data_IF_879232044710
#
_entry.id   IF_879232044710
#
_cell.length_a   1.000
_cell.length_b   1.000
_cell.length_c   1.000
_cell.angle_alpha   90.00
_cell.angle_beta   90.00
_cell.angle_gamma   90.00
#
_symmetry.space_group_name_H-M   'P 1'
#
loop_
_entity.id
_entity.type
_entity.pdbx_description
1 polymer ?
#
# COMPACT_ATOMS: atom_id res chain seq x y z
N UNK A 1 -16.56 9.68 -32.89
CA UNK A 1 -17.20 10.52 -31.61
C UNK A 1 -17.63 11.51 -32.29
N UNK A 2 -18.29 11.21 -31.05
CA UNK A 2 -19.62 13.17 -31.56
C UNK A 2 -18.42 14.41 -30.94
N UNK A 3 -19.06 15.22 -30.88
CA UNK A 3 -18.46 16.79 -30.43
C UNK A 3 -18.18 16.50 -29.02
N UNK A 4 -18.95 15.91 -27.99
CA UNK A 4 -18.67 15.71 -26.31
C UNK A 4 -18.23 14.42 -26.21
N UNK A 5 -17.48 13.77 -26.38
CA UNK A 5 -16.42 12.72 -26.50
C UNK A 5 -15.13 13.34 -26.53
N UNK A 6 -14.72 14.25 -27.67
CA UNK A 6 -13.50 15.25 -27.87
C UNK A 6 -13.25 15.67 -26.52
N UNK A 7 -14.35 16.83 -25.93
CA UNK A 7 -13.90 17.72 -25.18
C UNK A 7 -14.33 17.23 -23.96
N UNK A 8 -14.02 15.50 -23.59
CA UNK A 8 -13.31 14.89 -22.22
C UNK A 8 -11.73 15.34 -22.11
N UNK A 9 -11.50 15.41 -23.41
CA UNK A 9 -9.51 14.92 -23.66
C UNK A 9 -9.66 16.67 -23.12
N UNK A 10 -10.16 17.43 -23.19
CA UNK A 10 -9.68 19.19 -22.93
C UNK A 10 -10.02 19.58 -21.32
N UNK A 11 -9.66 18.70 -20.42
CA UNK A 11 -9.54 19.04 -19.11
C UNK A 11 -8.37 19.78 -18.76
N UNK A 12 -8.22 21.12 -18.91
CA UNK A 12 -6.81 21.11 -18.83
C UNK A 12 -5.22 20.30 -18.63
N UNK A 13 -5.75 19.57 -17.51
CA UNK A 13 -4.85 18.23 -16.83
C UNK A 13 -4.17 17.35 -18.15
N UNK A 14 -4.86 16.96 -18.52
CA UNK A 14 -4.84 15.87 -19.75
C UNK A 14 -3.65 15.89 -20.21
N UNK A 15 -3.92 17.21 -21.40
CA UNK A 15 -3.12 17.92 -22.32
C UNK A 15 -1.59 18.02 -21.44
N UNK A 16 -1.38 18.71 -20.60
CA UNK A 16 -0.53 18.85 -19.22
C UNK A 16 0.54 17.48 -19.47
N UNK A 17 -0.53 16.26 -18.30
CA UNK A 17 -0.13 15.34 -18.64
C UNK A 17 0.63 14.87 -19.75
N UNK A 18 0.01 14.65 -20.69
CA UNK A 18 0.63 14.19 -22.13
C UNK A 18 1.98 15.02 -22.57
N UNK A 19 1.85 15.93 -22.19
CA UNK A 19 2.80 16.84 -22.68
C UNK A 19 4.02 16.51 -22.07
N UNK A 20 3.92 15.95 -20.63
CA UNK A 20 5.00 15.56 -19.50
C UNK A 20 5.81 14.13 -19.97
N UNK A 21 4.24 13.49 -20.63
CA UNK A 21 4.97 12.23 -20.92
C UNK A 21 5.38 12.07 -22.12
N UNK A 22 5.45 12.79 -23.12
CA UNK A 22 6.07 13.38 -24.46
C UNK A 22 7.26 14.10 -24.21
N UNK A 23 8.04 14.06 -23.09
CA UNK A 23 9.33 14.65 -22.41
C UNK A 23 9.73 13.28 -22.47
N UNK A 24 9.52 12.40 -22.07
CA UNK A 24 9.92 10.97 -22.05
C UNK A 24 10.54 10.75 -23.24
N UNK A 25 11.86 10.60 -23.09
CA UNK A 25 12.91 9.97 -24.41
C UNK A 25 12.33 8.19 -24.56
N UNK A 26 11.77 8.27 -26.10
CA UNK A 26 11.65 7.13 -26.35
C UNK A 26 10.24 6.92 -26.28
N UNK A 27 9.13 7.70 -25.97
CA UNK A 27 7.82 7.48 -26.19
C UNK A 27 7.57 8.50 -27.21
N UNK A 28 6.65 7.24 -28.14
CA UNK A 28 5.15 8.12 -29.27
C UNK A 28 3.72 7.81 -28.63
N UNK A 29 3.56 9.11 -28.79
CA UNK A 29 2.14 9.32 -28.66
C UNK A 29 1.05 9.64 -29.91
N UNK A 30 0.26 8.40 -30.11
CA UNK A 30 -0.53 8.70 -31.01
C UNK A 30 -2.35 8.69 -30.73
N UNK A 31 -2.78 9.90 -31.42
CA UNK A 31 -4.40 10.13 -31.25
C UNK A 31 -4.96 9.02 -32.61
N UNK A 32 -5.75 8.07 -31.67
CA UNK A 32 -6.47 6.84 -32.66
C UNK A 32 -8.54 7.37 -32.53
N UNK A 33 -8.75 7.67 -33.56
CA UNK A 33 -10.25 8.40 -33.35
C UNK A 33 -11.56 7.54 -35.33
N UNK A 34 -12.26 6.95 -34.63
CA UNK A 34 -13.43 6.75 -35.36
C UNK A 34 -13.95 8.29 -35.92
N UNK A 35 -13.69 8.85 -36.94
CA UNK A 35 -14.07 10.79 -37.11
C UNK A 35 -14.08 10.53 -38.66
N UNK A 36 -15.34 11.51 -39.44
CA UNK A 36 -15.31 11.80 -40.62
C UNK A 36 -14.57 13.05 -41.00
N UNK A 37 -14.34 12.84 -41.98
CA UNK A 37 -13.05 14.37 -42.38
C UNK A 37 -13.89 15.64 -42.63
N UNK A 38 -15.19 15.79 -42.51
CA UNK A 38 -16.17 17.30 -41.87
C UNK A 38 -15.44 17.15 -40.35
N UNK A 39 -15.77 16.32 -39.91
CA UNK A 39 -15.55 16.69 -38.49
C UNK A 39 -14.06 17.03 -37.41
N UNK A 40 -13.07 15.70 -38.32
CA UNK A 40 -11.90 16.15 -38.59
C UNK A 40 -11.49 17.76 -38.61
N UNK A 41 -11.62 18.01 -40.05
CA UNK A 41 -11.53 20.02 -40.31
C UNK A 41 -12.19 20.63 -39.45
N UNK A 42 -13.24 20.37 -38.70
CA UNK A 42 -13.89 21.35 -37.76
C UNK A 42 -13.18 21.54 -36.71
N UNK A 43 -12.77 20.16 -35.93
CA UNK A 43 -12.04 19.90 -34.64
C UNK A 43 -10.04 20.71 -35.06
N UNK A 44 -9.81 20.87 -36.24
CA UNK A 44 -7.96 21.47 -36.55
C UNK A 44 -8.54 22.85 -36.75
N UNK A 45 -9.99 23.46 -37.13
CA UNK A 45 -10.04 24.67 -37.29
C UNK A 45 -10.28 25.31 -35.49
N UNK A 46 -10.84 24.08 -34.87
CA UNK A 46 -11.25 25.12 -33.60
C UNK A 46 -10.09 24.57 -32.45
N UNK A 47 -9.39 24.12 -32.73
CA UNK A 47 -7.84 23.72 -31.81
C UNK A 47 -6.96 24.02 -32.26
N UNK A 48 -6.06 24.69 -31.56
CA UNK A 48 -4.41 25.10 -31.96
C UNK A 48 -3.55 24.18 -31.92
N UNK A 49 -2.10 24.51 -32.47
CA UNK A 49 -1.39 23.78 -32.80
C UNK A 49 -0.44 23.27 -30.91
N UNK A 50 -0.63 23.97 -30.12
CA UNK A 50 -0.33 23.18 -28.66
C UNK A 50 -1.07 21.80 -28.51
N UNK A 51 -2.65 21.48 -29.00
CA UNK A 51 -2.95 20.45 -29.13
C UNK A 51 -2.77 19.47 -29.64
N UNK A 52 -2.75 20.01 -31.37
CA UNK A 52 -2.02 18.92 -31.95
C UNK A 52 -0.68 18.77 -32.29
N UNK A 53 0.24 19.34 -31.56
CA UNK A 53 1.73 19.05 -31.15
C UNK A 53 1.66 18.29 -30.15
N UNK A 54 1.08 17.69 -29.08
CA UNK A 54 1.08 16.92 -28.51
C UNK A 54 1.12 15.03 -28.65
N UNK A 55 0.42 15.08 -30.22
CA UNK A 55 0.35 13.87 -30.22
C UNK A 55 1.70 13.82 -31.98
N UNK A 56 2.50 12.30 -31.75
CA UNK A 56 3.36 12.50 -32.89
C UNK A 56 2.27 11.99 -34.13
N UNK A 57 1.81 11.36 -33.87
CA UNK A 57 0.93 10.62 -34.95
C UNK A 57 -0.59 10.88 -34.76
N UNK A 58 -1.74 10.70 -35.89
CA UNK A 58 -2.83 11.00 -35.66
C UNK A 58 -3.51 10.45 -36.95
N UNK A 59 -4.29 9.20 -36.49
CA UNK A 59 -4.92 8.02 -37.02
C UNK A 59 -6.24 8.27 -36.80
N UNK A 60 -7.43 8.44 -38.04
CA UNK A 60 -8.54 8.92 -38.01
C UNK A 60 -9.11 7.74 -38.78
N UNK A 61 -10.34 6.92 -38.60
CA UNK A 61 -10.99 6.37 -39.52
C UNK A 61 -11.20 6.95 -41.18
N UNK A 62 -11.48 8.10 -41.19
CA UNK A 62 -11.64 8.42 -42.23
C UNK A 62 -10.43 8.56 -43.41
N UNK A 63 -9.05 8.48 -42.85
CA UNK A 63 -7.99 8.34 -43.71
C UNK A 63 -7.17 7.08 -43.60
N UNK A 64 -7.62 6.00 -42.97
CA UNK A 64 -7.45 4.79 -43.16
C UNK A 64 -8.49 3.92 -43.87
N UNK A 65 -9.71 4.48 -44.25
CA UNK A 65 -10.69 3.90 -44.77
C UNK A 65 -11.20 2.71 -43.92
N UNK A 66 -10.61 2.45 -42.85
CA UNK A 66 -11.18 1.82 -41.36
C UNK A 66 -11.60 1.77 -40.58
N UNK A 67 -12.07 1.36 -39.30
CA UNK A 67 -13.09 2.42 -38.10
C UNK A 67 -12.33 0.64 -37.06
N UNK A 68 -12.16 1.37 -35.73
CA UNK A 68 -12.24 0.45 -34.54
C UNK A 68 -13.41 0.30 -34.66
N UNK A 69 -13.91 -1.19 -33.79
CA UNK A 69 -12.84 -2.34 -33.37
C UNK A 69 -12.66 -2.63 -34.34
N UNK A 70 -12.40 -2.74 -35.87
CA UNK A 70 -11.76 -3.65 -36.79
C UNK A 70 -10.03 -3.81 -36.28
N UNK A 71 -9.54 -4.86 -36.39
CA UNK A 71 -8.56 -5.31 -36.29
C UNK A 71 -6.98 -4.49 -37.56
N UNK A 72 -8.00 -4.75 -38.68
CA UNK A 72 -7.35 -4.02 -39.49
C UNK A 72 -6.63 -2.23 -39.18
N UNK A 73 -7.45 -1.62 -38.54
CA UNK A 73 -7.21 -0.32 -38.15
C UNK A 73 -5.95 -0.23 -36.62
N UNK A 74 -5.76 -1.08 -36.10
CA UNK A 74 -4.58 -1.40 -35.30
C UNK A 74 -3.61 -1.93 -35.77
N UNK A 75 -3.49 -3.06 -36.82
CA UNK A 75 -2.75 -3.59 -37.27
C UNK A 75 -1.90 -2.18 -38.73
N UNK A 76 -2.58 -1.32 -38.95
CA UNK A 76 -2.42 -0.28 -39.74
C UNK A 76 -1.63 0.93 -38.84
N UNK A 77 -2.18 1.25 -37.21
CA UNK A 77 -1.13 1.99 -36.52
C UNK A 77 0.02 1.18 -36.09
N UNK A 78 0.08 0.07 -35.48
CA UNK A 78 1.23 -0.74 -35.53
C UNK A 78 2.14 -0.20 -36.48
N UNK A 79 1.74 -0.51 -37.74
CA UNK A 79 2.93 -0.86 -38.86
C UNK A 79 3.09 0.75 -38.96
N UNK A 80 2.50 1.48 -38.93
CA UNK A 80 3.05 2.63 -39.40
C UNK A 80 3.93 3.49 -38.28
N UNK A 81 3.70 2.98 -37.24
CA UNK A 81 4.35 3.53 -35.48
C UNK A 81 5.82 2.69 -35.23
N UNK A 82 5.57 1.40 -35.88
CA UNK A 82 6.60 0.26 -35.71
C UNK A 82 7.06 0.09 -34.41
N UNK A 83 5.48 0.45 -33.57
CA UNK A 83 5.25 -0.38 -32.04
C UNK A 83 5.48 -1.52 -32.29
N UNK A 84 6.06 -2.31 -31.22
CA UNK A 84 6.15 -3.42 -30.50
C UNK A 84 4.71 -3.97 -29.72
N UNK A 85 3.76 -4.36 -29.89
CA UNK A 85 2.25 -4.37 -29.35
C UNK A 85 2.63 -4.38 -27.76
N UNK A 86 3.30 -5.48 -26.99
CA UNK A 86 3.33 -5.61 -25.85
C UNK A 86 3.90 -4.30 -25.16
N UNK A 87 4.30 -3.67 -25.53
CA UNK A 87 5.24 -2.14 -25.02
C UNK A 87 3.99 -1.31 -25.27
N UNK A 88 3.44 -1.29 -25.71
CA UNK A 88 2.06 -0.09 -26.50
C UNK A 88 0.64 -0.11 -25.52
N UNK A 89 0.78 0.66 -24.87
CA UNK A 89 -0.78 1.26 -24.42
C UNK A 89 -1.37 1.52 -25.26
N UNK A 90 -2.74 1.17 -25.13
CA UNK A 90 -4.36 1.57 -25.79
C UNK A 90 -5.25 1.62 -24.79
N UNK A 91 -5.92 3.18 -24.98
CA UNK A 91 -7.01 3.48 -23.74
C UNK A 91 -7.99 3.78 -25.14
N UNK A 92 -9.65 3.81 -24.66
CA UNK A 92 -10.22 3.60 -24.83
C UNK A 92 -11.86 3.83 -24.73
N UNK A 93 -12.81 4.32 -24.65
CA UNK A 93 -13.68 4.79 -23.55
C UNK A 93 -14.88 3.38 -24.17
N UNK A 94 -14.46 2.70 -24.95
CA UNK A 94 -15.06 1.25 -25.61
C UNK A 94 -14.72 -0.07 -25.64
N UNK A 95 -15.46 -0.90 -24.33
CA UNK A 95 -14.55 -2.10 -24.19
C UNK A 95 -14.03 -3.05 -25.48
N UNK A 96 -14.79 -2.87 -26.99
CA UNK A 96 -14.81 -3.71 -27.78
C UNK A 96 -13.51 -3.36 -28.32
N UNK A 97 -13.62 -1.92 -28.43
CA UNK A 97 -12.21 -1.42 -28.82
C UNK A 97 -10.76 -1.58 -28.31
N UNK A 98 -10.80 -1.84 -26.92
CA UNK A 98 -9.83 -2.22 -26.03
C UNK A 98 -9.87 -3.63 -25.95
N UNK A 99 -10.83 -4.49 -26.22
CA UNK A 99 -10.50 -6.15 -26.14
C UNK A 99 -10.15 -6.17 -27.85
N UNK A 100 -9.95 -5.08 -29.24
CA UNK A 100 -9.42 -5.56 -30.24
C UNK A 100 -8.05 -5.19 -30.21
N UNK A 101 -7.68 -4.26 -29.42
CA UNK A 101 -6.39 -3.68 -29.45
C UNK A 101 -5.51 -4.54 -28.56
N UNK A 102 -6.29 -5.31 -27.33
CA UNK A 102 -5.66 -5.92 -26.63
C UNK A 102 -5.50 -7.31 -27.36
N UNK A 103 -6.48 -7.89 -28.15
CA UNK A 103 -5.89 -9.32 -28.97
C UNK A 103 -5.07 -9.41 -29.97
N UNK A 104 -4.54 -8.00 -30.61
CA UNK A 104 -3.09 -8.00 -30.83
C UNK A 104 -1.64 -7.92 -30.00
N UNK A 105 -1.82 -7.78 -28.91
CA UNK A 105 -0.81 -8.29 -28.03
C UNK A 105 -0.67 -6.87 -27.05
N UNK A 106 -1.85 -6.02 -27.13
CA UNK A 106 -1.48 -4.44 -26.81
C UNK A 106 -1.73 -4.07 -25.18
N UNK A 107 -1.11 -4.05 -24.20
CA UNK A 107 -1.75 -3.43 -23.22
C UNK A 107 -3.34 -2.44 -23.29
N UNK A 108 -4.79 -3.14 -22.34
CA UNK A 108 -5.79 -1.75 -22.87
C UNK A 108 -6.05 -1.69 -21.54
N UNK A 109 -6.75 -0.19 -21.63
CA UNK A 109 -7.43 0.47 -20.52
C UNK A 109 -8.67 1.13 -21.02
N UNK A 110 -10.26 0.72 -20.32
CA UNK A 110 -11.64 0.69 -20.73
C UNK A 110 -11.99 2.19 -19.68
N UNK A 111 -12.29 3.38 -20.52
CA UNK A 111 -12.41 4.23 -20.10
C UNK A 111 -11.35 5.60 -19.80
N UNK A 112 -11.40 6.66 -19.37
CA UNK A 112 -10.33 7.73 -19.40
C UNK A 112 -10.75 8.33 -17.61
N UNK A 113 -10.75 7.83 -16.69
CA UNK A 113 -10.86 7.78 -15.13
C UNK A 113 -9.77 8.33 -14.68
N UNK A 114 -9.30 9.18 -14.30
CA UNK A 114 -7.78 9.03 -13.83
C UNK A 114 -6.48 8.47 -14.65
N UNK A 115 -6.90 9.11 -15.99
CA UNK A 115 -5.76 8.54 -16.66
C UNK A 115 -4.49 9.16 -16.81
N UNK A 116 -4.15 10.79 -15.27
CA UNK A 116 -3.17 10.77 -15.43
C UNK A 116 -2.32 9.60 -14.21
N UNK A 117 -2.69 9.23 -13.14
CA UNK A 117 -3.00 8.10 -12.56
C UNK A 117 -2.39 7.00 -12.82
N UNK A 118 -3.07 6.91 -13.62
CA UNK A 118 -3.02 5.52 -14.79
C UNK A 118 -1.58 5.81 -16.07
N UNK A 119 -1.17 6.76 -16.41
CA UNK A 119 0.03 6.76 -17.13
C UNK A 119 0.90 7.37 -16.16
N UNK A 120 0.82 7.77 -14.90
CA UNK A 120 2.06 7.66 -14.37
C UNK A 120 2.72 6.63 -13.59
N UNK A 121 1.37 5.28 -13.54
CA UNK A 121 1.53 4.17 -12.72
C UNK A 121 2.41 3.42 -14.29
N UNK A 122 1.70 3.46 -14.71
CA UNK A 122 2.73 2.56 -16.05
C UNK A 122 3.87 3.18 -16.30
N UNK A 123 4.42 4.44 -16.72
CA UNK A 123 5.33 4.79 -17.09
C UNK A 123 6.49 5.38 -16.31
N UNK A 124 6.22 5.98 -15.08
CA UNK A 124 6.72 6.15 -14.01
C UNK A 124 7.28 4.74 -12.74
N UNK A 125 8.38 5.52 -12.60
CA UNK A 125 8.81 4.20 -11.12
C UNK A 125 8.29 5.14 -10.05
N UNK A 126 7.19 3.73 -9.69
CA UNK A 126 6.27 3.52 -8.55
C UNK A 126 7.42 3.43 -6.87
N UNK A 127 8.04 3.34 -6.91
CA UNK A 127 9.23 3.12 -5.67
C UNK A 127 9.45 4.63 -5.76
N UNK A 128 9.87 5.16 -6.22
CA UNK A 128 11.11 6.92 -5.96
C UNK A 128 9.85 7.73 -6.41
N UNK A 129 8.43 7.18 -7.23
CA UNK A 129 7.60 7.98 -6.76
C UNK A 129 6.85 8.12 -5.39
N UNK A 130 7.19 6.96 -4.83
CA UNK A 130 6.95 6.46 -2.89
C UNK A 130 7.58 7.77 -2.47
N UNK A 131 8.42 7.04 -2.36
CA UNK A 131 10.01 7.76 -1.51
C UNK A 131 9.33 9.36 -1.84
N UNK A 132 9.45 10.01 -3.07
CA UNK A 132 9.17 11.37 -3.39
C UNK A 132 8.32 11.81 -2.52
N UNK A 133 7.10 11.44 -2.77
CA UNK A 133 5.73 11.27 -1.41
C UNK A 133 6.21 11.64 0.05
N UNK A 134 7.33 10.43 0.26
CA UNK A 134 7.46 9.94 1.78
C UNK A 134 8.16 11.66 1.89
N UNK A 135 9.03 12.09 1.42
CA UNK A 135 10.51 12.96 1.49
C UNK A 135 9.59 14.00 1.35
N UNK A 136 8.21 14.12 0.95
CA UNK A 136 7.64 15.64 0.43
C UNK A 136 7.29 15.99 1.07
N UNK A 137 6.21 14.97 2.05
CA UNK A 137 5.91 15.01 3.74
C UNK A 137 6.05 14.70 4.92
N UNK A 138 7.33 14.51 4.95
CA UNK A 138 8.37 14.30 6.15
C UNK A 138 7.45 14.95 7.27
N UNK A 139 7.78 14.37 8.40
CA UNK A 139 6.97 14.72 9.47
C UNK A 139 5.28 15.56 10.06
N UNK A 140 4.99 15.33 8.56
CA UNK A 140 3.66 15.61 8.59
C UNK A 140 2.51 14.51 7.86
N UNK A 141 3.20 12.98 8.03
CA UNK A 141 2.36 11.63 8.06
C UNK A 141 1.80 10.95 9.06
N UNK A 142 0.59 11.98 9.15
CA UNK A 142 -1.03 12.01 10.38
C UNK A 142 -1.54 11.52 10.60
N UNK A 143 -1.95 10.27 11.23
CA UNK A 143 -2.93 9.55 11.24
C UNK A 143 -4.60 10.45 10.77
N UNK A 144 -5.27 9.64 10.01
CA UNK A 144 -6.41 10.90 10.42
C UNK A 144 -8.13 9.52 10.20
N UNK A 145 -9.13 10.04 10.83
CA UNK A 145 -9.88 9.31 10.75
C UNK A 145 -10.72 9.46 9.54
N UNK A 146 -11.50 8.64 8.86
CA UNK A 146 -12.55 9.10 7.92
C UNK A 146 -13.76 10.33 8.08
N UNK A 147 -13.60 11.02 8.74
CA UNK A 147 -14.50 12.49 8.50
C UNK A 147 -13.04 13.71 8.72
N UNK A 148 -11.81 13.12 8.33
CA UNK A 148 -11.01 14.13 8.16
C UNK A 148 -10.02 14.45 9.70
N UNK A 149 -10.59 14.24 10.87
CA UNK A 149 -9.62 14.11 12.53
C UNK A 149 -8.51 13.78 12.16
N UNK A 150 -6.83 14.65 12.23
CA UNK A 150 -5.93 14.23 12.71
C UNK A 150 -6.15 13.81 14.31
N UNK A 151 -5.14 12.90 14.29
CA UNK A 151 -4.70 12.08 15.70
C UNK A 151 -3.01 11.97 15.47
N UNK A 152 -2.74 12.97 16.63
CA UNK A 152 -0.96 12.68 17.60
C UNK A 152 -1.19 11.18 17.72
N UNK A 153 0.13 10.45 16.97
CA UNK A 153 0.30 8.82 17.48
C UNK A 153 1.81 8.87 17.25
N UNK A 154 1.76 7.76 17.96
CA UNK A 154 3.69 7.23 17.86
C UNK A 154 3.58 5.94 16.93
N UNK A 155 2.60 5.31 16.83
CA UNK A 155 2.42 3.62 16.45
C UNK A 155 2.56 3.79 14.69
N UNK A 156 1.91 4.72 14.08
CA UNK A 156 1.87 4.79 13.01
C UNK A 156 3.21 5.33 12.42
N UNK A 157 3.89 6.09 13.04
CA UNK A 157 5.36 6.65 12.53
C UNK A 157 6.58 5.63 13.12
N UNK A 158 6.13 5.06 13.99
CA UNK A 158 7.04 3.73 14.59
C UNK A 158 7.09 2.95 13.11
N UNK A 159 5.58 2.41 12.74
CA UNK A 159 5.64 1.61 11.37
C UNK A 159 6.56 1.77 10.35
N UNK A 160 6.30 3.09 9.75
CA UNK A 160 7.03 4.11 8.91
C UNK A 160 8.98 3.87 9.52
N UNK A 161 8.81 3.82 10.66
CA UNK A 161 10.73 3.83 11.00
C UNK A 161 11.00 2.52 10.92
N UNK A 162 10.13 1.59 10.96
CA UNK A 162 10.46 0.14 11.09
C UNK A 162 10.64 -0.56 9.33
N UNK A 163 10.17 -0.04 8.31
CA UNK A 163 10.08 -0.66 7.13
C UNK A 163 10.52 0.86 6.33
N UNK A 164 11.14 1.89 6.31
CA UNK A 164 11.82 2.42 5.89
C UNK A 164 13.84 2.86 6.43
N UNK A 165 13.63 2.63 7.51
CA UNK A 165 14.88 3.17 8.11
C UNK A 165 14.96 4.67 7.83
N UNK A 166 14.02 5.40 8.18
CA UNK A 166 14.90 6.78 7.73
C UNK A 166 14.39 8.11 8.90
N UNK A 167 15.10 8.26 9.84
CA UNK A 167 14.47 9.15 10.81
C UNK A 167 14.03 10.63 10.08
N UNK A 168 14.64 10.74 9.52
CA UNK A 168 13.89 12.25 8.84
C UNK A 168 12.44 12.66 8.51
N UNK A 169 11.60 11.17 8.09
CA UNK A 169 10.32 11.14 7.58
C UNK A 169 9.11 11.08 8.92
N UNK A 170 9.79 10.89 10.15
CA UNK A 170 8.97 10.84 11.11
C UNK A 170 8.90 12.30 12.00
N UNK A 171 8.00 12.44 13.31
CA UNK A 171 8.17 13.31 14.33
C UNK A 171 7.68 12.53 15.27
N UNK A 172 8.62 11.74 16.24
CA UNK A 172 9.25 10.80 16.70
C UNK A 172 10.14 11.47 18.14
N UNK A 173 9.18 11.32 19.26
CA UNK A 173 9.63 11.70 20.97
C UNK A 173 9.59 10.79 21.97
N UNK A 174 11.13 10.38 21.88
CA UNK A 174 12.04 8.77 22.57
C UNK A 174 11.25 9.71 23.92
N UNK A 175 10.36 8.72 24.66
CA UNK A 175 10.08 8.54 26.10
C UNK A 175 11.04 7.84 27.03
N UNK A 176 11.13 8.39 28.14
CA UNK A 176 12.63 7.40 28.97
C UNK A 176 12.26 5.68 28.51
N UNK A 177 11.28 5.33 29.03
CA UNK A 177 11.17 4.12 29.17
C UNK A 177 10.24 3.69 28.03
N UNK A 178 8.37 3.27 29.03
CA UNK A 178 7.29 2.89 28.12
C UNK A 178 6.80 3.88 27.02
N UNK A 179 5.84 3.38 26.22
CA UNK A 179 5.40 4.38 25.23
C UNK A 179 4.03 4.39 25.21
N UNK A 180 3.34 5.66 24.71
CA UNK A 180 1.87 5.76 24.80
C UNK A 180 1.33 5.76 23.17
N UNK A 181 0.48 5.23 23.28
CA UNK A 181 -0.02 4.86 21.25
C UNK A 181 -0.24 6.61 20.96
N UNK A 182 -0.46 7.67 21.94
CA UNK A 182 -0.57 8.79 21.36
C UNK A 182 0.41 9.63 21.98
N UNK A 183 0.79 10.40 21.17
CA UNK A 183 2.03 11.84 21.40
C UNK A 183 1.72 12.99 22.04
N UNK A 184 -0.01 13.18 21.19
CA UNK A 184 -0.62 13.96 21.68
C UNK A 184 -2.02 13.94 22.66
N UNK A 185 -2.90 14.65 22.47
CA UNK A 185 -4.14 14.47 23.53
C UNK A 185 -4.50 13.08 22.81
N UNK A 186 -5.05 12.45 23.82
CA UNK A 186 -6.20 11.29 23.26
C UNK A 186 -7.45 11.80 23.15
N UNK A 187 -7.85 11.05 21.77
CA UNK A 187 -9.36 10.67 21.16
C UNK A 187 -9.86 9.69 20.89
N UNK A 188 -11.21 9.55 20.96
CA UNK A 188 -11.91 8.52 20.80
C UNK A 188 -11.78 7.67 21.84
N UNK A 189 -11.31 7.63 23.16
CA UNK A 189 -10.54 6.46 24.13
C UNK A 189 -11.09 7.33 25.54
N UNK A 190 -11.03 6.62 26.74
CA UNK A 190 -10.64 7.54 27.89
C UNK A 190 -10.27 8.89 28.21
N UNK A 191 -10.31 9.72 28.71
CA UNK A 191 -9.50 11.56 29.21
C UNK A 191 -7.82 11.13 28.96
N UNK A 192 -8.05 9.51 30.00
CA UNK A 192 -6.33 9.27 30.55
C UNK A 192 -6.09 8.19 29.60
N UNK A 193 -4.98 7.74 28.84
CA UNK A 193 -4.71 6.76 27.98
C UNK A 193 -3.41 6.41 28.87
N UNK A 194 -2.98 4.94 29.30
CA UNK A 194 -1.67 4.57 29.49
C UNK A 194 -1.47 4.43 28.29
N UNK A 195 0.10 4.24 29.10
CA UNK A 195 0.59 3.46 28.07
C UNK A 195 0.96 2.11 27.70
N UNK A 196 1.11 1.64 26.56
CA UNK A 196 0.72 0.29 25.67
C UNK A 196 1.63 -0.19 25.47
N UNK A 197 1.58 -1.57 25.49
CA UNK A 197 2.48 -2.56 25.30
C UNK A 197 2.98 -2.78 23.57
N UNK A 198 1.97 -2.20 22.77
CA UNK A 198 1.92 -2.72 21.28
C UNK A 198 3.04 -1.82 21.45
N UNK A 199 2.61 -0.16 21.16
CA UNK A 199 3.86 0.92 20.72
C UNK A 199 5.06 0.53 21.64
N UNK A 200 5.00 -0.15 23.06
CA UNK A 200 6.44 -0.18 23.71
C UNK A 200 7.21 -1.28 23.12
N UNK A 201 6.23 -2.40 22.63
CA UNK A 201 6.97 -3.56 21.50
C UNK A 201 7.80 -3.20 20.25
N UNK A 202 6.80 -2.36 19.50
CA UNK A 202 7.15 -1.89 18.33
C UNK A 202 8.42 -0.86 18.47
N UNK A 203 8.44 -0.26 19.82
CA UNK A 203 9.86 0.99 19.60
C UNK A 203 10.88 -0.17 20.33
N UNK A 204 11.09 -1.24 20.97
CA UNK A 204 11.69 -2.19 21.72
C UNK A 204 12.60 -2.75 19.98
N UNK A 205 11.81 -2.96 18.94
CA UNK A 205 11.83 -3.36 17.56
C UNK A 205 12.50 -2.54 17.09
N UNK A 206 11.69 -1.49 16.74
CA UNK A 206 12.02 -0.27 15.91
C UNK A 206 14.11 0.32 16.08
N UNK A 207 13.77 0.82 17.42
CA UNK A 207 15.06 1.38 17.76
C UNK A 207 16.16 0.67 18.95
N UNK A 208 17.35 0.92 18.24
CA UNK A 208 18.28 0.30 19.41
C UNK A 208 18.50 0.96 20.50
N UNK A 209 17.78 0.18 21.80
CA UNK A 209 18.10 0.23 23.36
C UNK A 209 19.05 -0.51 23.29
N UNK A 210 20.19 0.52 24.88
CA UNK A 210 20.93 -0.15 25.51
C UNK A 210 19.95 -1.45 26.26
N UNK A 211 21.00 -2.63 26.27
CA UNK A 211 20.40 -3.98 26.92
C UNK A 211 19.75 -3.79 27.95
N UNK A 212 20.20 -3.54 28.89
CA UNK A 212 19.88 -3.47 30.39
C UNK A 212 18.39 -2.27 30.16
N UNK A 213 18.79 -1.43 29.41
CA UNK A 213 16.90 -0.32 29.61
C UNK A 213 15.85 -1.58 29.41
N UNK A 214 16.41 -2.26 27.75
CA UNK A 214 15.54 -2.67 27.07
C UNK A 214 15.11 -3.86 28.23
N UNK A 215 15.59 -4.88 29.12
CA UNK A 215 15.67 -5.73 29.74
C UNK A 215 14.80 -5.56 30.61
N UNK A 216 14.80 -3.92 31.63
CA UNK A 216 13.94 -3.63 32.67
C UNK A 216 12.86 -3.33 32.17
N UNK A 217 12.52 -2.86 30.19
CA UNK A 217 11.37 -3.06 30.43
C UNK A 217 10.63 -4.02 30.05
N UNK A 218 10.89 -4.73 29.56
CA UNK A 218 10.71 -6.55 29.31
C UNK A 218 10.03 -7.02 30.86
N UNK A 219 10.83 -6.84 31.73
CA UNK A 219 10.49 -7.23 33.52
C UNK A 219 9.18 -6.48 33.96
N UNK A 220 9.42 -5.18 33.63
CA UNK A 220 8.20 -4.74 33.72
C UNK A 220 6.42 -4.76 32.64
N UNK A 221 6.95 -5.50 32.01
CA UNK A 221 6.34 -6.01 30.66
C UNK A 221 5.33 -7.50 31.21
N UNK A 222 6.19 -8.07 31.97
CA UNK A 222 6.01 -9.36 32.63
C UNK A 222 4.47 -9.05 33.68
N UNK A 223 5.03 -8.02 34.59
CA UNK A 223 3.80 -7.81 35.46
C UNK A 223 2.54 -7.65 34.73
N UNK A 224 1.96 -7.67 33.58
CA UNK A 224 0.75 -7.58 32.84
C UNK A 224 0.28 -8.95 32.17
N UNK A 225 1.22 -9.64 32.72
CA UNK A 225 0.99 -10.94 31.97
C UNK A 225 -0.49 -11.57 32.93
N UNK A 226 -1.79 -12.03 32.06
CA UNK A 226 -2.69 -12.30 32.77
C UNK A 226 -2.53 -14.24 33.41
N UNK A 227 -3.19 -14.45 33.89
CA UNK A 227 -3.36 -15.83 34.59
C UNK A 227 -3.53 -16.91 33.08
N UNK A 228 -3.80 -16.51 31.99
CA UNK A 228 -3.65 -17.41 30.79
C UNK A 228 -2.10 -17.54 30.26
N UNK A 229 -1.31 -16.46 31.03
CA UNK A 229 0.18 -16.39 30.59
C UNK A 229 -0.09 -15.38 29.39
N UNK A 230 -0.98 -14.58 28.89
CA UNK A 230 -1.26 -13.54 28.21
C UNK A 230 -1.09 -12.19 28.44
N UNK A 231 0.10 -11.19 27.58
CA UNK A 231 0.03 -10.08 27.85
C UNK A 231 -0.79 -9.22 27.36
N UNK A 232 -1.61 -8.50 28.54
CA UNK A 232 -2.18 -7.25 28.69
C UNK A 232 -2.30 -6.20 27.99
N UNK A 233 -3.02 -5.53 27.13
CA UNK A 233 -2.71 -4.27 26.06
C UNK A 233 -2.15 -2.93 26.95
N UNK A 234 -2.41 -2.97 28.35
CA UNK A 234 -2.07 -1.65 28.76
C UNK A 234 -1.62 -2.02 29.74
N UNK A 235 -0.75 -1.41 30.47
CA UNK A 235 0.31 -1.15 31.27
C UNK A 235 -0.90 -0.45 32.38
N UNK A 236 -2.13 -1.12 32.72
CA UNK A 236 -3.17 -0.63 33.86
C UNK A 236 -3.93 -1.74 33.83
N UNK A 237 -3.79 -2.50 34.85
CA UNK A 237 -4.40 -3.70 35.82
C UNK A 237 -5.76 -3.60 35.70
N UNK A 238 -6.42 -2.44 35.96
CA UNK A 238 -7.98 -2.05 35.77
C UNK A 238 -8.41 -2.14 34.14
N UNK A 239 -7.69 -2.18 33.39
CA UNK A 239 -7.90 -2.44 31.86
C UNK A 239 -7.47 -3.89 31.81
N UNK A 240 -7.51 -5.18 31.88
CA UNK A 240 -7.26 -6.13 31.69
C UNK A 240 -7.58 -6.93 30.15
N UNK A 241 -7.61 -6.29 29.46
CA UNK A 241 -7.68 -6.70 27.83
C UNK A 241 -6.61 -7.36 26.88
N UNK A 242 -6.86 -8.21 26.34
CA UNK A 242 -5.87 -8.71 25.90
C UNK A 242 -5.88 -9.04 24.07
N UNK A 243 -5.12 -8.97 23.59
CA UNK A 243 -5.11 -9.04 21.91
C UNK A 243 -4.00 -9.41 20.93
N UNK A 244 -4.30 -10.68 19.99
CA UNK A 244 -3.55 -11.42 19.51
C UNK A 244 -2.48 -10.69 18.54
N UNK A 245 -2.79 -9.81 17.59
CA UNK A 245 -1.62 -9.07 17.31
C UNK A 245 -0.85 -8.09 17.79
N UNK A 246 -1.23 -7.42 19.78
CA UNK A 246 -0.54 -6.79 20.28
C UNK A 246 0.76 -7.95 20.98
N UNK A 247 -0.21 -8.99 21.31
CA UNK A 247 0.20 -10.01 22.69
C UNK A 247 1.18 -10.78 21.24
N UNK A 248 1.33 -10.78 19.95
CA UNK A 248 2.49 -11.41 19.57
C UNK A 248 3.75 -10.46 18.71
N UNK A 249 3.06 -8.69 18.90
CA UNK A 249 4.60 -7.81 18.89
C UNK A 249 5.39 -7.87 20.01
N UNK A 250 4.32 -7.86 21.48
CA UNK A 250 5.31 -8.26 22.74
C UNK A 250 6.24 -9.69 22.05
N UNK A 251 5.68 -10.45 21.92
CA UNK A 251 6.64 -11.84 21.78
C UNK A 251 7.17 -11.40 20.88
N UNK A 252 7.58 -11.06 19.75
CA UNK A 252 8.37 -10.57 18.88
C UNK A 252 9.69 -10.01 19.28
N UNK A 253 9.42 -8.82 20.49
CA UNK A 253 10.00 -7.87 21.28
C UNK A 253 10.78 -8.86 21.90
N UNK A 254 10.67 -9.95 22.75
CA UNK A 254 10.94 -10.99 23.92
C UNK A 254 12.26 -11.39 23.55
N UNK A 255 11.29 -11.81 21.81
CA UNK A 255 12.58 -12.83 20.89
C UNK A 255 13.54 -12.13 20.48
N UNK A 256 13.59 -10.88 20.23
CA UNK A 256 14.84 -9.59 19.68
C UNK A 256 15.94 -9.93 20.86
N UNK A 257 15.57 -10.03 22.60
CA UNK A 257 16.34 -9.68 22.87
C UNK A 257 16.72 -11.43 24.11
N UNK A 258 16.64 -12.35 23.27
CA UNK A 258 16.75 -13.74 23.51
C UNK A 258 15.86 -14.18 24.87
N UNK A 259 14.40 -13.25 24.84
CA UNK A 259 14.17 -13.76 26.08
C UNK A 259 12.73 -14.64 25.93
N UNK A 260 12.42 -14.84 24.77
CA UNK A 260 11.05 -15.47 24.12
C UNK A 260 10.64 -16.62 25.17
N UNK A 261 11.59 -17.17 25.91
CA UNK A 261 11.01 -18.08 26.79
C UNK A 261 10.53 -18.38 28.04
N UNK A 262 10.11 -16.71 28.28
CA UNK A 262 9.19 -16.55 29.49
C UNK A 262 7.45 -16.06 28.79
N UNK A 263 7.49 -16.24 27.91
CA UNK A 263 6.13 -15.75 26.95
C UNK A 263 5.64 -16.74 26.84
N UNK A 264 5.32 -18.41 27.03
CA UNK A 264 5.40 -19.75 26.57
C UNK A 264 4.07 -20.31 25.94
N UNK A 265 2.84 -19.52 26.99
CA UNK A 265 2.04 -20.03 26.68
C UNK A 265 1.07 -18.87 25.47
N UNK A 266 1.99 -17.78 25.65
CA UNK A 266 1.48 -16.74 24.12
C UNK A 266 1.77 -17.18 23.07
N UNK A 267 3.11 -17.79 23.17
CA UNK A 267 3.76 -18.46 21.73
C UNK A 267 3.24 -19.54 21.54
N UNK A 268 2.14 -20.38 22.30
CA UNK A 268 1.09 -21.64 21.91
C UNK A 268 0.17 -21.12 21.48
N UNK A 269 -0.45 -20.16 21.80
CA UNK A 269 -1.64 -19.52 21.55
C UNK A 269 -1.80 -18.84 20.09
N UNK A 270 -0.25 -18.45 19.74
CA UNK A 270 -0.01 -17.87 18.47
C UNK A 270 0.05 -18.54 17.52
N UNK A 271 0.54 -20.00 17.61
CA UNK A 271 0.63 -20.97 16.82
C UNK A 271 -0.23 -21.06 16.45
N UNK A 272 -1.42 -21.67 17.74
CA UNK A 272 -3.13 -22.11 17.69
C UNK A 272 -3.84 -20.99 16.63
N UNK A 273 -3.64 -19.72 17.09
CA UNK A 273 -4.32 -18.65 15.61
C UNK A 273 -4.07 -19.26 14.32
N UNK A 274 -2.43 -18.77 14.20
CA UNK A 274 -1.85 -19.72 12.88
C UNK A 274 -2.53 -20.87 12.34
N UNK A 275 -2.72 -22.12 13.32
CA UNK A 275 -3.25 -23.25 12.56
C UNK A 275 -4.17 -23.21 12.25
N UNK A 276 -5.36 -22.67 13.64
CA UNK A 276 -6.51 -22.78 13.12
C UNK A 276 -7.43 -21.73 12.37
N UNK A 277 -6.52 -20.79 11.46
CA UNK A 277 -6.95 -19.57 11.22
C UNK A 277 -8.10 -18.68 11.65
N UNK A 278 -7.64 -18.67 13.12
CA UNK A 278 -8.30 -17.86 13.89
C UNK A 278 -8.49 -16.29 13.55
N UNK A 279 -7.45 -16.02 12.93
CA UNK A 279 -7.13 -14.49 12.73
C UNK A 279 -7.81 -13.88 10.84
N UNK A 280 -8.67 -14.64 10.68
CA UNK A 280 -9.53 -14.37 9.46
C UNK A 280 -10.21 -13.17 9.50
N UNK A 281 -10.88 -12.89 10.55
CA UNK A 281 -11.88 -12.11 10.96
C UNK A 281 -11.01 -10.69 11.64
N UNK A 282 -9.47 -10.59 11.72
CA UNK A 282 -8.77 -9.47 12.26
C UNK A 282 -9.09 -9.80 14.07
N UNK A 283 -8.94 -8.94 14.59
CA UNK A 283 -8.56 -8.88 16.08
C UNK A 283 -9.87 -7.52 16.73
N UNK A 284 -9.81 -7.31 17.38
CA UNK A 284 -10.83 -6.01 18.46
C UNK A 284 -9.96 -4.45 17.83
N UNK A 285 -9.05 -4.30 17.48
CA UNK A 285 -8.17 -3.29 17.07
C UNK A 285 -7.77 -3.20 15.69
N UNK A 286 -7.60 -4.42 15.07
CA UNK A 286 -7.40 -4.23 13.67
C UNK A 286 -7.98 -5.69 12.77
N UNK A 287 -8.38 -4.87 11.82
CA UNK A 287 -9.60 -5.78 11.53
C UNK A 287 -9.74 -6.65 10.18
N UNK A 288 -8.21 -6.69 9.99
CA UNK A 288 -7.49 -7.39 8.65
C UNK A 288 -6.34 -9.17 9.00
N UNK A 289 -6.99 -9.60 8.39
CA UNK A 289 -6.03 -11.19 8.32
C UNK A 289 -4.28 -10.69 8.31
N UNK A 290 -4.03 -9.86 7.69
CA UNK A 290 -2.90 -9.19 6.91
C UNK A 290 -2.11 -8.67 8.40
N UNK A 291 -3.01 -8.14 9.22
CA UNK A 291 -1.96 -8.02 10.41
C UNK A 291 -1.01 -8.79 10.91
N UNK A 292 -1.71 -9.95 11.34
CA UNK A 292 -1.56 -11.11 12.13
C UNK A 292 -0.20 -11.47 11.31
N UNK A 293 -0.76 -12.00 10.11
CA UNK A 293 0.04 -12.41 9.28
C UNK A 293 1.52 -12.02 8.61
N UNK A 294 1.74 -10.79 9.08
CA UNK A 294 2.99 -9.54 8.90
C UNK A 294 3.74 -9.51 9.82
N UNK A 295 2.51 -9.64 11.24
CA UNK A 295 3.33 -9.79 12.88
C UNK A 295 4.16 -10.92 13.04
N UNK A 296 3.08 -12.62 12.42
CA UNK A 296 4.19 -13.41 12.54
C UNK A 296 5.42 -13.33 11.59
N UNK A 297 5.39 -13.03 10.26
CA UNK A 297 6.91 -12.83 9.66
C UNK A 297 7.86 -12.12 10.32
N UNK A 298 7.68 -11.00 11.07
CA UNK A 298 8.10 -9.96 12.04
C UNK A 298 8.95 -11.35 12.75
N UNK A 299 7.63 -11.78 13.67
CA UNK A 299 8.42 -12.78 14.85
C UNK A 299 9.70 -13.62 13.87
N UNK A 300 9.57 -14.21 13.07
CA UNK A 300 10.28 -15.09 12.13
C UNK A 300 11.46 -14.21 12.02
N UNK A 301 11.33 -13.20 11.64
CA UNK A 301 12.83 -12.44 11.37
C UNK A 301 13.43 -11.97 12.39
N UNK A 302 12.84 -11.98 13.63
CA UNK A 302 13.65 -11.16 15.06
C UNK A 302 13.92 -12.66 15.46
N UNK A 303 13.21 -13.42 15.84
CA UNK A 303 13.76 -14.72 16.24
C UNK A 303 14.96 -15.25 15.87
N UNK A 304 15.67 -15.51 16.80
CA UNK A 304 16.97 -16.74 16.99
C UNK A 304 16.64 -18.17 17.54
N UNK A 305 15.69 -18.33 18.11
CA UNK A 305 15.31 -19.48 18.47
C UNK A 305 14.69 -20.54 17.18
N UNK A 306 14.86 -21.71 17.02
CA UNK A 306 14.73 -22.43 15.86
C UNK A 306 13.95 -22.95 16.19
N UNK A 307 12.84 -23.14 16.87
CA UNK A 307 12.04 -23.66 17.62
C UNK A 307 10.51 -22.72 17.06
N UNK A 308 11.13 -21.67 16.88
CA UNK A 308 10.12 -20.48 16.70
C UNK A 308 9.81 -20.94 15.13
N UNK A 309 10.70 -21.34 14.29
CA UNK A 309 10.87 -21.60 13.24
C UNK A 309 10.13 -22.53 12.58
N UNK A 310 10.27 -23.93 13.32
CA UNK A 310 9.84 -25.02 13.22
C UNK A 310 8.13 -25.30 13.36
N UNK A 311 7.73 -24.12 14.16
CA UNK A 311 6.53 -23.97 14.86
C UNK A 311 5.53 -22.84 13.74
N UNK A 312 6.28 -21.83 13.77
CA UNK A 312 5.43 -21.09 12.49
C UNK A 312 5.85 -20.83 11.16
N UNK A 313 6.98 -21.20 10.69
CA UNK A 313 7.00 -21.04 9.13
C UNK A 313 6.19 -21.55 8.07
N UNK A 314 6.20 -23.19 8.31
CA UNK A 314 5.55 -24.23 7.65
C UNK A 314 4.36 -23.67 7.43
N UNK A 315 3.41 -23.45 8.79
CA UNK A 315 1.86 -23.13 8.82
C UNK A 315 1.42 -21.53 8.24
N UNK A 316 2.89 -20.58 8.43
CA UNK A 316 2.84 -18.96 7.64
C UNK A 316 3.02 -18.90 6.38
N UNK A 317 3.61 -19.82 5.60
CA UNK A 317 3.95 -20.17 4.24
C UNK A 317 2.36 -20.88 3.45
N UNK A 318 1.93 -21.64 4.16
CA UNK A 318 0.38 -22.21 3.47
C UNK A 318 -0.64 -20.93 3.85
N UNK A 319 -0.39 -20.01 5.02
CA UNK A 319 -1.71 -19.18 5.22
C UNK A 319 -0.69 -17.86 3.84
N UNK A 320 -0.14 -17.38 3.77
CA UNK A 320 0.23 -16.60 3.25
C UNK A 320 0.03 -17.08 1.95
N UNK A 321 0.12 -18.12 1.02
CA UNK A 321 -0.64 -18.61 -0.32
C UNK A 321 -1.26 -18.83 -0.44
N UNK A 322 -2.28 -19.01 0.70
CA UNK A 322 -4.14 -18.71 0.59
C UNK A 322 -4.43 -17.85 0.50
N UNK A 323 -3.47 -16.66 0.76
CA UNK A 323 -3.95 -15.26 0.87
C UNK A 323 -3.74 -14.50 -0.87
N UNK A 324 -2.99 -14.86 -1.36
CA UNK A 324 -2.76 -14.29 -2.88
C UNK A 324 -3.79 -14.32 -3.71
N UNK A 325 -3.66 -12.54 -4.33
CA UNK A 325 -4.46 -12.45 -4.84
C UNK A 325 -6.23 -12.20 -4.39
N UNK A 326 -6.45 -12.12 -2.89
CA UNK A 326 -7.28 -11.51 -2.51
C UNK A 326 -7.98 -10.04 -1.93
N UNK A 327 -8.74 -9.73 -2.29
CA UNK A 327 -8.68 -8.30 -2.20
C UNK A 327 -8.31 -7.57 -0.69
N UNK A 328 -7.67 -6.95 -1.03
CA UNK A 328 -7.52 -6.03 0.07
C UNK A 328 -7.06 -4.74 -0.11
N UNK A 329 -7.28 -3.33 0.77
CA UNK A 329 -6.22 -1.86 0.19
C UNK A 329 -5.08 -2.09 0.19
N UNK A 330 -4.65 -0.98 0.46
CA UNK A 330 -3.29 -0.99 -0.78
C UNK A 330 -2.17 -1.54 1.24
N UNK A 331 -2.85 -1.09 2.13
CA UNK A 331 -1.80 -1.20 3.59
C UNK A 331 -2.09 -2.94 3.51
N UNK A 332 -3.36 -3.83 2.83
CA UNK A 332 -3.29 -5.16 3.38
C UNK A 332 -2.30 -5.63 2.18
N UNK A 333 -2.07 -5.41 0.57
CA UNK A 333 -1.61 -5.62 -0.37
C UNK A 333 0.09 -5.69 0.61
N UNK A 334 0.56 -4.38 0.94
CA UNK A 334 1.77 -4.00 1.52
C UNK A 334 1.91 -5.06 2.22
N UNK A 335 1.38 -5.61 3.64
CA UNK A 335 1.44 -6.33 4.55
C UNK A 335 1.98 -7.67 3.89
N UNK A 336 1.14 -7.95 3.40
CA UNK A 336 0.99 -9.60 2.46
C UNK A 336 2.30 -10.01 2.04
N UNK A 337 2.90 -8.99 0.74
CA UNK A 337 4.20 -8.60 0.30
C UNK A 337 4.94 -8.72 0.65
N UNK A 338 5.20 -7.69 2.03
CA UNK A 338 6.40 -7.93 2.79
C UNK A 338 7.02 -9.15 3.75
N UNK A 339 5.45 -9.86 3.84
CA UNK A 339 5.19 -11.11 5.08
C UNK A 339 5.87 -12.20 3.23
N UNK A 340 5.25 -11.86 2.20
CA UNK A 340 5.71 -13.18 1.09
C UNK A 340 7.14 -12.57 0.98
N UNK A 341 7.54 -11.87 0.69
CA UNK A 341 8.94 -11.58 0.48
C UNK A 341 9.83 -11.83 1.30
N UNK A 342 9.82 -12.03 2.68
CA UNK A 342 10.69 -12.43 4.15
C UNK A 342 10.79 -14.15 3.90
N UNK A 343 9.92 -14.58 3.43
CA UNK A 343 9.90 -15.95 2.89
C UNK A 343 10.38 -16.52 1.55
N UNK A 344 10.46 -15.54 0.80
CA UNK A 344 11.05 -16.02 -0.77
C UNK A 344 9.31 -16.40 -1.59
N UNK A 345 8.17 -15.62 -1.06
CA UNK A 345 7.18 -16.26 -2.01
C UNK A 345 6.80 -15.10 -2.63
N UNK A 346 6.67 -15.86 -4.75
CA UNK A 346 6.20 -15.02 -5.34
C UNK A 346 5.31 -14.74 -5.34
N UNK A 347 4.51 -13.30 -5.61
CA UNK A 347 3.70 -12.31 -5.49
C UNK A 347 3.64 -11.70 -6.43
N UNK A 348 3.51 -11.86 -7.97
CA UNK A 348 3.24 -11.12 -8.83
C UNK A 348 2.03 -10.57 -9.01
N UNK A 349 0.90 -11.11 -8.70
CA UNK A 349 -0.95 -10.17 -8.71
C UNK A 349 -0.80 -9.74 -7.43
N UNK A 350 -0.22 -9.83 -6.62
CA UNK A 350 -0.93 -8.30 -5.67
C UNK A 350 0.28 -7.39 -5.63
N UNK A 351 1.24 -7.65 -6.45
CA UNK A 351 2.53 -6.56 -6.82
C UNK A 351 1.76 -5.77 -7.72
N UNK A 352 1.52 -6.20 -9.07
CA UNK A 352 0.71 -5.33 -9.84
C UNK A 352 -0.71 -4.70 -9.26
N UNK A 353 -1.25 -5.01 -8.85
CA UNK A 353 -2.50 -4.58 -8.28
C UNK A 353 -2.28 -3.75 -6.95
N UNK A 354 -0.76 -3.74 -6.59
CA UNK A 354 -0.53 -2.41 -5.39
C UNK A 354 -0.50 -1.18 -6.18
N UNK A 355 1.02 -1.57 -7.10
CA UNK A 355 1.34 -0.58 -7.88
C UNK A 355 0.48 -0.08 -8.65
N UNK A 356 -1.06 -0.61 -9.49
CA UNK A 356 -1.89 -0.11 -9.84
C UNK A 356 -2.47 0.81 -8.60
N UNK A 357 -2.40 1.02 -7.56
CA UNK A 357 -3.20 1.82 -6.57
C UNK A 357 -2.64 2.90 -6.49
N UNK A 358 -1.48 3.06 -6.82
CA UNK A 358 -0.30 4.10 -6.35
C UNK A 358 -1.64 5.55 -6.96
N UNK A 359 -1.05 6.99 -6.30
CA UNK A 359 -1.81 8.21 -6.52
C UNK A 359 -1.32 8.99 -7.42
N UNK A 360 -1.91 9.89 -8.26
CA UNK A 360 -1.32 11.05 -9.02
C UNK A 360 -0.04 11.83 -8.28
N UNK A 361 0.15 11.97 -6.71
CA UNK A 361 1.01 12.19 -6.42
C UNK A 361 2.14 11.43 -5.43
N UNK A 362 1.89 9.96 -6.03
CA UNK A 362 2.85 9.51 -5.60
C UNK A 362 2.45 8.06 -3.95
N UNK A 363 2.11 8.98 -3.28
CA UNK A 363 1.12 8.12 -2.07
C UNK A 363 0.25 7.24 -2.89
N UNK A 364 -0.16 6.40 -1.47
CA UNK A 364 -1.12 5.37 -1.83
C UNK A 364 -2.27 6.18 -0.44
N UNK A 365 -3.15 5.57 -1.04
CA UNK A 365 -4.54 6.17 -0.17
C UNK A 365 -4.01 5.66 1.13
N UNK A 366 -4.59 6.44 2.47
CA UNK A 366 -4.85 5.77 3.58
C UNK A 366 -5.97 4.42 4.02
N UNK A 367 -5.35 3.74 4.08
CA UNK A 367 -6.10 2.35 4.71
C UNK A 367 -6.75 2.48 5.95
N UNK A 368 -7.21 1.62 5.97
CA UNK A 368 -7.65 1.40 7.27
C UNK A 368 -6.70 0.87 8.60
N UNK A 369 -6.04 1.12 9.44
CA UNK A 369 -5.13 0.47 10.04
C UNK A 369 -5.45 -0.33 11.36
N UNK A 370 -6.51 0.72 12.27
CA UNK A 370 -7.06 0.34 13.83
C UNK A 370 -8.34 0.63 13.70
N UNK A 371 -8.76 0.42 14.46
CA UNK A 371 -10.44 0.58 14.89
C UNK A 371 -10.44 1.23 16.05
N UNK A 372 -10.45 2.11 16.72
CA UNK A 372 -11.27 2.70 18.17
C UNK A 372 -12.76 2.05 18.11
N UNK A 373 -12.91 0.99 19.13
CA UNK A 373 -13.49 0.34 19.35
C UNK A 373 -15.35 0.98 19.82
N UNK A 374 -14.37 1.97 20.87
CA UNK A 374 -15.83 2.38 21.73
C UNK A 374 -16.91 3.52 21.06
N UNK A 375 -15.98 4.23 19.81
CA UNK A 375 -16.90 5.07 18.97
C UNK A 375 -16.69 4.67 17.32
N UNK A 376 -16.46 3.37 17.17
CA UNK A 376 -16.44 2.68 16.14
C UNK A 376 -15.96 3.69 15.02
N UNK A 377 -14.51 4.28 15.35
CA UNK A 377 -13.79 4.98 14.58
C UNK A 377 -12.79 4.54 13.90
N UNK A 378 -12.91 4.18 12.61
CA UNK A 378 -12.05 3.36 11.80
C UNK A 378 -10.29 4.76 11.30
N UNK A 379 -9.48 4.31 11.22
CA UNK A 379 -8.50 5.09 11.08
C UNK A 379 -7.17 4.99 10.48
N UNK A 380 -6.66 5.89 9.47
CA UNK A 380 -5.61 5.35 8.56
C UNK A 380 -4.56 6.42 8.62
N UNK A 381 -3.59 5.87 8.31
CA UNK A 381 -2.13 6.81 7.86
C UNK A 381 -1.36 6.60 6.64
N UNK A 382 -1.79 7.95 5.85
CA UNK A 382 -0.99 7.71 4.17
C UNK A 382 0.46 7.17 3.64
N UNK A 383 1.19 8.05 5.45
CA UNK A 383 2.65 7.76 5.40
C UNK A 383 2.78 6.15 5.67
N UNK A 384 2.31 5.23 6.47
CA UNK A 384 2.00 4.11 6.68
C UNK A 384 1.88 3.56 5.57
N UNK A 385 0.76 3.97 5.13
CA UNK A 385 0.57 2.84 3.68
C UNK A 385 1.37 3.07 2.45
N UNK A 386 1.97 4.30 2.50
CA UNK A 386 2.76 4.72 1.41
C UNK A 386 4.00 4.01 1.48
N UNK A 387 4.54 3.93 3.19
CA UNK A 387 5.91 3.03 3.47
C UNK A 387 5.74 1.77 3.04
N UNK A 388 4.81 1.32 3.62
CA UNK A 388 4.78 -0.65 3.10
C UNK A 388 4.43 -0.80 1.59
N UNK A 389 3.84 0.29 1.07
CA UNK A 389 3.63 -0.17 -0.76
C UNK A 389 5.02 -0.20 -1.12
N UNK A 390 5.99 1.02 -0.72
CA UNK A 390 7.38 1.10 -1.48
C UNK A 390 8.10 0.09 -0.97
N UNK A 391 7.87 -0.23 0.24
CA UNK A 391 9.22 -1.58 0.60
C UNK A 391 8.54 -2.74 -0.29
N UNK A 392 7.35 -3.31 0.09
CA UNK A 392 7.02 -4.43 -0.98
C UNK A 392 6.80 -4.39 -2.25
N UNK A 393 7.14 -3.03 -2.95
CA UNK A 393 7.23 -3.51 -4.07
C UNK A 393 9.16 -3.35 -4.56
N UNK A 394 9.71 -3.13 -3.42
CA UNK A 394 11.24 -3.07 -3.69
C UNK A 394 11.72 -4.44 -3.90
N UNK A 395 11.06 -5.47 -3.01
CA UNK A 395 11.34 -7.13 -2.99
C UNK A 395 12.23 -6.89 -1.71
#
# INVERSE_FOLDING_TARGET
MTYNEVAKFTETTILVDLGEIKKIEGITIALVSNISEPDYNALRRRWDDSFWNTFDHVFTSWKLGVRKPSLRFYQNVLRATRAVPQETLFIDDQTENVLAAMSLGMRGIVGNHDLSRTLKNVLGDSIERGFSFLRQNAGRLYTTTCDGDSIDENYAQLLILEVINDESLVDVKRPPRLWNFFSGKPKYTSKVYPDDMDTTALALLVFDYEERLAHSILDEMLNYVNEDGLVQVYTDKSRPRVDAIIALNVLTAFHKYGRGYELPRTMDWIQNILVNRAYIHGTRYYQSPEWFLYYASRLLAYSKDPSVKDRIEVPLRTRLIERIGVNGDAYCLGMRLLACNSLGIENNRDKEQLASMQQADGGWKPSAMYLFPTDNKEVGNRGTTTAFAVRALQG
#
